data_IF_065465005104
#
_entry.id   IF_065465005104
#
_cell.length_a   1.000
_cell.length_b   1.000
_cell.length_c   1.000
_cell.angle_alpha   90.00
_cell.angle_beta   90.00
_cell.angle_gamma   90.00
#
_symmetry.space_group_name_H-M   'P 1'
#
loop_
_entity.id
_entity.type
_entity.pdbx_description
1 polymer ?
#
# COMPACT_ATOMS: atom_id res chain seq x y z
N UNK A 1 16.12 19.72 -60.65
CA UNK A 1 15.70 21.36 -61.30
C UNK A 1 16.25 22.32 -59.83
N UNK A 2 17.64 22.70 -59.99
CA UNK A 2 17.82 24.05 -59.56
C UNK A 2 18.68 24.71 -60.67
N UNK A 3 18.78 25.56 -61.18
CA UNK A 3 19.10 26.73 -60.16
C UNK A 3 18.73 28.43 -60.74
N UNK A 4 19.46 29.25 -59.69
CA UNK A 4 19.96 30.84 -60.08
C UNK A 4 19.19 32.05 -60.35
N UNK A 5 19.48 33.16 -59.66
CA UNK A 5 19.39 34.68 -60.37
C UNK A 5 19.95 35.35 -58.93
N UNK A 6 21.12 35.43 -58.66
CA UNK A 6 21.68 36.84 -59.34
C UNK A 6 20.80 38.25 -59.04
N UNK A 7 21.32 39.03 -57.94
CA UNK A 7 21.94 40.31 -57.98
C UNK A 7 22.88 41.24 -57.31
N UNK A 8 23.83 41.64 -57.47
CA UNK A 8 24.51 42.88 -57.26
C UNK A 8 24.09 44.01 -57.50
N UNK A 9 23.90 45.18 -56.98
CA UNK A 9 24.96 46.19 -55.84
C UNK A 9 24.46 47.17 -55.17
N UNK A 10 25.11 47.87 -54.43
CA UNK A 10 24.89 49.27 -53.93
C UNK A 10 25.88 49.45 -53.20
N UNK A 11 26.82 50.32 -53.03
CA UNK A 11 27.88 51.22 -51.73
C UNK A 11 26.72 52.19 -51.36
N UNK A 12 26.76 52.61 -50.09
CA UNK A 12 26.87 53.87 -49.59
C UNK A 12 27.65 54.28 -48.18
N UNK A 13 28.74 54.56 -47.45
CA UNK A 13 29.51 54.64 -46.83
C UNK A 13 28.98 55.12 -45.14
N UNK A 14 29.15 55.29 -44.15
CA UNK A 14 28.90 56.70 -43.50
C UNK A 14 29.72 55.99 -42.15
N UNK A 15 30.63 56.49 -41.82
CA UNK A 15 31.61 56.45 -40.34
C UNK A 15 31.08 56.64 -39.05
N UNK A 16 30.76 56.26 -37.91
CA UNK A 16 31.34 56.97 -36.71
C UNK A 16 31.24 55.73 -35.70
N UNK A 17 32.52 55.62 -34.61
CA UNK A 17 32.40 55.46 -33.17
C UNK A 17 32.36 54.35 -32.33
N UNK A 18 33.53 53.50 -32.09
CA UNK A 18 34.00 53.32 -31.09
C UNK A 18 33.16 53.08 -29.90
N UNK A 19 32.95 52.17 -28.98
CA UNK A 19 33.43 51.71 -27.88
C UNK A 19 33.85 50.47 -27.73
N UNK A 20 35.12 49.67 -27.80
CA UNK A 20 35.54 48.91 -27.33
C UNK A 20 35.54 48.80 -25.27
N UNK A 21 34.66 48.26 -24.83
CA UNK A 21 34.58 47.57 -23.11
C UNK A 21 35.16 45.91 -23.17
N UNK A 22 36.79 46.25 -23.36
CA UNK A 22 37.59 44.61 -22.79
C UNK A 22 36.98 44.32 -21.42
N UNK A 23 36.23 43.63 -21.19
CA UNK A 23 36.21 42.60 -19.90
C UNK A 23 37.68 41.78 -19.42
N UNK A 24 38.11 42.02 -18.04
CA UNK A 24 39.47 41.34 -17.68
C UNK A 24 39.00 39.75 -17.30
N UNK A 25 40.05 38.78 -17.88
CA UNK A 25 39.50 37.17 -17.81
C UNK A 25 40.22 36.74 -16.21
N UNK A 26 40.96 37.62 -15.67
CA UNK A 26 41.77 37.05 -14.16
C UNK A 26 40.69 36.61 -13.06
N UNK A 27 39.79 37.47 -12.82
CA UNK A 27 39.50 37.76 -11.46
C UNK A 27 38.05 36.71 -11.13
N UNK A 28 37.35 36.74 -12.13
CA UNK A 28 36.10 35.54 -11.80
C UNK A 28 36.12 34.28 -10.99
N UNK A 29 37.14 33.88 -11.63
CA UNK A 29 37.94 32.05 -11.54
C UNK A 29 38.58 32.14 -10.22
N UNK A 30 39.09 33.12 -9.36
CA UNK A 30 39.41 32.88 -7.90
C UNK A 30 37.62 33.47 -6.93
N UNK A 31 37.13 33.89 -7.25
CA UNK A 31 35.97 34.89 -6.54
C UNK A 31 34.67 33.05 -6.55
N UNK A 32 34.74 32.41 -7.68
CA UNK A 32 34.08 31.11 -7.71
C UNK A 32 34.76 30.07 -6.82
N UNK A 33 36.00 29.85 -6.93
CA UNK A 33 36.62 29.08 -6.12
C UNK A 33 36.89 28.79 -4.70
N UNK A 34 36.55 30.09 -4.01
CA UNK A 34 36.34 30.65 -2.85
C UNK A 34 35.22 30.55 -2.25
N UNK A 35 34.04 30.74 -3.01
CA UNK A 35 32.57 30.29 -3.21
C UNK A 35 32.00 29.23 -2.74
N UNK A 36 32.87 28.31 -3.83
CA UNK A 36 33.07 27.07 -3.16
C UNK A 36 33.26 25.87 -2.39
N UNK A 37 34.54 26.59 -1.97
CA UNK A 37 34.88 26.24 -0.62
C UNK A 37 34.22 26.44 0.68
N UNK A 38 33.77 27.69 0.83
CA UNK A 38 32.31 28.43 1.66
C UNK A 38 31.65 27.45 1.83
N UNK A 39 31.33 27.23 0.82
CA UNK A 39 29.61 26.49 0.66
C UNK A 39 29.74 25.20 1.06
N UNK A 40 31.14 24.71 0.61
CA UNK A 40 31.63 23.10 1.35
C UNK A 40 31.27 22.73 2.96
N UNK A 41 32.69 24.20 3.07
CA UNK A 41 33.03 24.58 4.94
C UNK A 41 31.57 24.69 5.29
N UNK A 42 31.22 25.36 4.83
CA UNK A 42 28.84 25.36 5.65
C UNK A 42 28.34 23.96 5.56
N UNK A 43 28.79 23.06 4.73
CA UNK A 43 28.29 22.33 4.60
C UNK A 43 28.03 20.81 5.57
N UNK A 44 29.89 21.47 5.74
CA UNK A 44 30.56 20.41 6.72
C UNK A 44 30.26 20.73 8.41
N UNK A 45 30.54 21.88 8.54
CA UNK A 45 30.08 22.71 9.83
C UNK A 45 28.71 22.44 10.43
N UNK A 46 27.81 22.59 9.45
CA UNK A 46 26.38 22.45 9.40
C UNK A 46 25.65 21.00 9.90
N UNK A 47 26.42 19.72 9.02
CA UNK A 47 26.90 18.28 9.58
C UNK A 47 27.32 17.87 10.61
N UNK A 48 28.53 19.10 11.17
CA UNK A 48 29.38 18.55 12.23
C UNK A 48 28.33 18.92 13.35
N UNK A 49 26.94 20.12 13.00
CA UNK A 49 26.47 20.59 14.26
C UNK A 49 25.18 19.63 14.33
N UNK A 50 24.96 18.97 13.49
CA UNK A 50 23.38 18.70 13.57
C UNK A 50 24.13 17.09 13.98
N UNK A 51 24.95 16.15 13.92
CA UNK A 51 25.73 15.14 14.50
C UNK A 51 26.02 15.30 16.17
N UNK A 52 26.32 17.03 16.51
CA UNK A 52 27.27 17.00 18.00
C UNK A 52 25.82 17.22 18.95
N UNK A 53 25.02 18.20 17.88
CA UNK A 53 23.47 18.07 18.44
C UNK A 53 22.47 16.65 18.79
N UNK A 54 22.80 15.44 18.05
CA UNK A 54 22.42 14.17 17.83
C UNK A 54 22.93 13.74 19.15
N UNK A 55 24.08 13.68 19.09
CA UNK A 55 25.31 13.31 20.59
C UNK A 55 24.68 13.52 22.03
N UNK A 56 24.48 14.71 22.09
CA UNK A 56 24.25 15.60 22.68
C UNK A 56 22.74 15.22 23.51
N UNK A 57 22.21 15.01 22.27
CA UNK A 57 20.06 14.95 22.43
C UNK A 57 20.45 13.40 23.08
N UNK A 58 20.98 12.36 22.68
CA UNK A 58 20.98 11.12 23.32
C UNK A 58 20.52 10.07 21.72
N UNK A 59 20.14 11.29 20.68
CA UNK A 59 19.58 10.68 19.86
C UNK A 59 20.40 9.93 18.51
N UNK A 60 21.75 10.17 19.15
CA UNK A 60 22.63 9.14 18.31
C UNK A 60 22.22 7.41 17.85
N UNK A 61 22.10 6.99 18.74
CA UNK A 61 21.35 5.47 18.63
C UNK A 61 20.32 5.59 17.47
N UNK A 62 18.97 6.61 17.56
CA UNK A 62 17.94 6.96 16.83
C UNK A 62 18.99 7.11 15.55
N UNK A 63 19.76 7.68 15.28
CA UNK A 63 20.72 8.19 14.01
C UNK A 63 21.09 7.24 13.46
N UNK A 64 21.52 6.25 14.21
CA UNK A 64 22.70 5.28 14.03
C UNK A 64 22.07 4.42 13.07
N UNK A 65 20.48 3.74 13.76
CA UNK A 65 19.82 2.80 13.45
C UNK A 65 19.11 3.22 12.17
N UNK A 66 19.01 4.47 11.99
CA UNK A 66 18.03 4.97 10.63
C UNK A 66 19.50 4.72 9.61
N UNK A 67 20.43 5.31 9.76
CA UNK A 67 21.71 5.56 8.95
C UNK A 67 21.72 3.92 8.54
N UNK A 68 22.17 2.82 9.24
CA UNK A 68 22.49 1.22 9.09
C UNK A 68 20.88 0.76 8.85
N UNK A 69 20.07 1.59 8.80
CA UNK A 69 18.80 0.53 8.78
C UNK A 69 18.79 1.31 7.43
N UNK A 70 19.17 2.15 6.63
CA UNK A 70 19.42 2.80 5.22
C UNK A 70 20.23 2.13 4.41
N UNK A 71 21.65 1.91 5.43
CA UNK A 71 23.10 1.33 4.50
C UNK A 71 22.96 -0.20 4.56
N UNK A 72 22.21 -0.74 5.46
CA UNK A 72 22.00 -2.38 5.08
C UNK A 72 20.64 -2.69 4.04
N UNK A 73 19.80 -2.15 4.08
CA UNK A 73 18.89 -2.09 2.81
C UNK A 73 19.19 -1.40 1.44
N UNK A 74 20.56 -0.50 2.11
CA UNK A 74 21.31 -0.09 0.69
C UNK A 74 22.46 -1.64 0.18
N UNK A 75 22.62 -2.55 1.08
CA UNK A 75 23.55 -3.22 0.78
C UNK A 75 22.93 -5.02 0.06
N UNK A 76 21.55 -4.93 1.14
CA UNK A 76 21.08 -6.30 0.49
C UNK A 76 20.23 -5.72 -1.01
N UNK A 77 20.33 -4.09 -1.25
CA UNK A 77 19.61 -3.60 -2.78
C UNK A 77 19.89 -4.44 -4.02
N UNK A 78 20.99 -4.79 -4.58
CA UNK A 78 21.60 -5.40 -5.86
C UNK A 78 20.74 -6.69 -6.63
N UNK A 79 20.05 -7.13 -5.04
CA UNK A 79 20.10 -8.51 -5.80
C UNK A 79 18.34 -8.72 -5.86
N UNK A 80 17.93 -7.83 -5.49
CA UNK A 80 16.27 -7.96 -5.91
C UNK A 80 15.51 -7.10 -6.74
N UNK A 81 16.15 -6.39 -7.59
CA UNK A 81 15.61 -6.07 -9.43
C UNK A 81 15.03 -7.08 -9.19
N UNK A 82 13.65 -7.65 -8.98
CA UNK A 82 12.88 -8.64 -10.07
C UNK A 82 12.20 -7.37 -10.97
N UNK A 83 12.81 -7.68 -11.94
CA UNK A 83 11.81 -7.21 -13.47
C UNK A 83 10.47 -8.18 -13.86
N UNK A 84 9.84 -7.45 -13.22
CA UNK A 84 8.69 -8.50 -13.40
C UNK A 84 8.58 -7.80 -15.13
N UNK A 85 8.56 -8.99 -16.00
CA UNK A 85 7.86 -8.30 -17.93
C UNK A 85 6.88 -7.73 -17.56
N UNK A 86 5.63 -8.29 -17.00
CA UNK A 86 4.39 -8.30 -16.91
C UNK A 86 4.33 -6.29 -16.75
N UNK A 87 4.99 -6.17 -15.92
CA UNK A 87 4.91 -4.65 -15.49
C UNK A 87 5.65 -3.62 -16.10
N UNK A 88 4.62 -2.58 -16.17
CA UNK A 88 5.27 -1.67 -17.08
C UNK A 88 5.15 -0.20 -16.66
N UNK A 89 4.95 -0.47 -15.57
CA UNK A 89 4.78 1.16 -14.73
C UNK A 89 4.75 1.35 -13.19
N UNK A 90 5.29 1.47 -12.14
CA UNK A 90 5.26 1.46 -10.39
C UNK A 90 5.39 3.12 -10.54
N UNK A 91 4.58 3.71 -10.07
CA UNK A 91 4.43 5.00 -9.62
C UNK A 91 3.80 5.43 -8.07
N UNK A 92 4.66 5.97 -7.58
CA UNK A 92 4.64 6.51 -5.75
C UNK A 92 4.44 8.35 -6.15
N UNK A 93 2.82 8.49 -6.01
CA UNK A 93 2.40 9.72 -6.43
C UNK A 93 1.60 10.33 -5.28
N UNK A 94 1.10 11.35 -5.33
CA UNK A 94 -0.05 12.18 -4.19
C UNK A 94 -0.82 12.46 -5.57
N UNK A 95 -2.33 12.08 -5.32
CA UNK A 95 -3.35 12.32 -6.08
C UNK A 95 -4.48 13.01 -5.34
N UNK A 96 -5.11 13.93 -5.70
CA UNK A 96 -6.48 14.49 -4.72
C UNK A 96 -5.53 14.80 -3.21
N UNK A 97 -4.53 14.90 -2.64
CA UNK A 97 -3.88 14.53 -1.62
C UNK A 97 -4.16 13.61 -0.64
N UNK A 98 -4.16 12.61 -1.57
CA UNK A 98 -4.32 11.12 -1.24
C UNK A 98 -2.68 10.31 -1.97
N UNK A 99 -1.86 10.00 -0.89
CA UNK A 99 -0.96 8.95 -1.00
C UNK A 99 -0.99 7.92 -1.70
N UNK A 100 -0.67 7.53 -3.05
CA UNK A 100 -0.94 6.45 -4.03
C UNK A 100 0.27 6.18 -4.62
N UNK A 101 0.29 4.54 -3.83
CA UNK A 101 1.17 3.82 -4.63
C UNK A 101 0.31 2.85 -6.03
N UNK A 102 0.88 3.24 -7.29
CA UNK A 102 0.23 2.66 -8.73
C UNK A 102 1.25 1.46 -9.43
N UNK A 103 0.59 0.36 -9.48
CA UNK A 103 1.58 -0.71 -10.05
C UNK A 103 0.70 -1.16 -11.30
N UNK A 104 1.53 -0.80 -12.14
CA UNK A 104 0.45 -1.12 -14.01
C UNK A 104 1.09 -2.41 -14.68
N UNK A 105 0.19 -3.49 -15.07
CA UNK A 105 0.47 -4.20 -15.39
C UNK A 105 0.15 -4.04 -17.40
N UNK A 106 0.78 -4.94 -18.01
CA UNK A 106 0.85 -4.10 -19.63
C UNK A 106 -0.91 -4.08 -20.51
N UNK A 107 -1.46 -4.72 -20.08
CA UNK A 107 -2.54 -5.26 -20.76
C UNK A 107 -3.65 -5.88 -19.41
N UNK A 108 -4.34 -4.75 -18.56
CA UNK A 108 -4.80 -5.09 -17.20
C UNK A 108 -6.43 -4.85 -18.13
N UNK A 109 -6.97 -6.26 -17.31
CA UNK A 109 -8.09 -6.88 -17.32
C UNK A 109 -8.68 -6.07 -15.91
N UNK A 110 -8.25 -5.72 -15.03
CA UNK A 110 -9.09 -5.21 -14.14
C UNK A 110 -8.61 -4.04 -13.45
N UNK A 111 -8.74 -3.19 -12.32
CA UNK A 111 -7.86 -2.41 -10.92
C UNK A 111 -8.11 -2.82 -9.77
N UNK A 112 -6.98 -3.80 -8.79
CA UNK A 112 -7.62 -3.52 -7.33
C UNK A 112 -6.78 -3.31 -6.85
N UNK A 113 -7.78 -2.45 -5.88
CA UNK A 113 -7.98 -1.30 -4.97
C UNK A 113 -7.48 -2.12 -3.42
N UNK A 114 -6.66 -1.91 -3.20
CA UNK A 114 -6.25 -2.30 -1.85
C UNK A 114 -5.76 -1.33 -0.64
N UNK A 115 -6.60 -1.83 0.73
CA UNK A 115 -6.55 -0.76 1.77
C UNK A 115 -6.04 -1.53 2.78
N UNK A 116 -5.40 -1.15 3.02
CA UNK A 116 -4.37 -1.82 4.30
C UNK A 116 -5.13 -1.50 5.85
N UNK A 117 -4.08 -2.04 6.77
CA UNK A 117 -4.95 -2.03 8.14
C UNK A 117 -4.31 -0.99 9.08
N UNK A 118 -4.24 -0.59 9.98
CA UNK A 118 -3.86 0.64 10.84
C UNK A 118 -2.16 0.32 10.92
N UNK A 119 -1.55 1.13 11.07
CA UNK A 119 -0.16 1.58 11.18
C UNK A 119 0.05 1.33 9.84
N UNK A 120 -0.04 1.21 8.64
CA UNK A 120 0.24 0.31 7.32
C UNK A 120 0.10 1.58 6.27
N UNK A 121 1.00 1.60 5.17
CA UNK A 121 1.39 2.74 4.43
C UNK A 121 0.76 1.62 3.20
N UNK A 122 0.44 2.30 1.71
CA UNK A 122 0.26 2.30 0.45
C UNK A 122 1.85 1.36 0.14
N UNK A 123 2.88 1.85 0.38
CA UNK A 123 4.31 1.33 0.31
C UNK A 123 4.75 0.10 0.85
N UNK A 124 3.66 -0.53 0.93
CA UNK A 124 4.31 -1.86 1.73
C UNK A 124 3.94 -2.98 0.86
N UNK A 125 2.49 -2.33 -0.37
CA UNK A 125 2.52 -3.55 -1.42
C UNK A 125 3.40 -3.50 -2.50
N UNK A 126 4.48 -3.05 -2.67
CA UNK A 126 5.91 -3.03 -3.50
C UNK A 126 6.80 -2.70 -2.85
N UNK A 127 7.82 -3.47 -3.57
CA UNK A 127 9.80 -3.15 -3.38
C UNK A 127 9.56 -2.18 -3.65
N UNK A 128 11.41 -1.59 -3.15
CA UNK A 128 11.79 -0.58 -3.22
C UNK A 128 12.01 -0.52 -4.59
N UNK A 129 12.37 0.38 -5.39
CA UNK A 129 12.17 0.50 -6.89
C UNK A 129 12.98 2.20 -6.92
N UNK A 130 13.77 2.20 -7.99
CA UNK A 130 13.52 3.75 -8.50
C UNK A 130 12.94 4.91 -8.64
N UNK A 131 11.77 4.38 -9.05
CA UNK A 131 10.41 4.60 -8.87
C UNK A 131 9.35 4.62 -7.78
N UNK A 132 9.95 4.08 -6.87
CA UNK A 132 9.45 4.12 -5.39
C UNK A 132 10.41 3.98 -3.99
N UNK A 133 10.60 4.87 -4.40
CA UNK A 133 12.08 4.91 -3.55
C UNK A 133 11.74 4.23 -1.79
N UNK A 134 10.40 4.54 -1.31
CA UNK A 134 9.58 4.34 0.23
C UNK A 134 9.22 3.61 -0.02
N UNK A 135 8.80 2.48 -0.67
CA UNK A 135 8.62 1.05 -1.12
C UNK A 135 9.33 0.43 -0.29
N UNK A 136 8.51 -0.58 0.76
CA UNK A 136 9.46 -1.92 1.52
C UNK A 136 8.79 -2.84 1.33
N UNK A 137 7.79 -2.97 0.76
CA UNK A 137 7.84 -4.75 0.42
C UNK A 137 7.29 -5.82 1.49
N UNK A 138 6.16 -5.33 2.01
CA UNK A 138 6.34 -6.32 3.17
C UNK A 138 5.58 -8.13 2.56
N UNK A 139 5.80 -9.02 3.42
CA UNK A 139 5.86 -10.02 2.78
C UNK A 139 4.57 -10.31 2.25
N UNK A 140 3.13 -9.88 2.82
CA UNK A 140 2.07 -10.87 2.72
C UNK A 140 1.39 -9.87 1.07
N UNK A 141 1.33 -8.32 1.56
CA UNK A 141 1.13 -7.50 1.07
C UNK A 141 1.53 -7.35 -0.81
N UNK A 142 2.87 -7.58 -0.44
CA UNK A 142 3.94 -7.45 -1.61
C UNK A 142 3.33 -8.96 -2.93
N UNK A 143 3.39 -10.17 -2.06
CA UNK A 143 2.60 -11.19 -2.54
C UNK A 143 0.95 -11.27 -3.26
N UNK A 144 0.65 -10.62 -2.65
CA UNK A 144 -0.90 -10.03 -2.79
C UNK A 144 -0.41 -9.08 -4.32
N UNK A 145 0.13 -8.55 -4.27
CA UNK A 145 0.46 -7.56 -5.45
C UNK A 145 0.67 -8.46 -6.54
N UNK A 146 1.50 -9.39 -6.27
CA UNK A 146 2.27 -9.79 -7.40
C UNK A 146 0.88 -11.02 -8.23
N UNK A 147 0.41 -11.50 -7.25
CA UNK A 147 -0.54 -12.05 -7.14
C UNK A 147 -1.65 -12.31 -8.58
N UNK A 148 -1.97 -10.31 -7.87
CA UNK A 148 -2.74 -9.72 -8.67
C UNK A 148 -2.17 -9.24 -10.33
N UNK A 149 -1.29 -9.22 -10.36
CA UNK A 149 -0.63 -9.06 -11.42
C UNK A 149 -0.26 -9.98 -12.54
N UNK A 150 0.03 -10.98 -11.89
CA UNK A 150 0.43 -12.18 -12.61
C UNK A 150 -0.83 -12.70 -13.16
N UNK A 151 -2.63 -12.35 -12.74
CA UNK A 151 -3.57 -12.16 -13.31
C UNK A 151 -3.76 -10.90 -14.05
N UNK A 152 -3.30 -10.74 -14.32
CA UNK A 152 -3.24 -9.07 -14.98
C UNK A 152 -4.12 -7.60 -14.54
N UNK A 153 -4.20 -8.06 -13.29
CA UNK A 153 -4.74 -6.62 -12.42
C UNK A 153 -3.59 -6.11 -12.02
N UNK A 154 -4.03 -4.49 -12.43
CA UNK A 154 -3.51 -3.09 -11.83
C UNK A 154 -3.60 -3.17 -10.38
N UNK A 155 -2.42 -2.86 -9.39
CA UNK A 155 -2.73 -2.77 -8.18
C UNK A 155 -2.66 -0.88 -7.44
N UNK A 156 -3.63 -0.49 -7.26
CA UNK A 156 -3.63 0.81 -6.59
C UNK A 156 -3.75 0.79 -4.79
N UNK A 157 -3.05 0.98 -4.46
CA UNK A 157 -3.25 1.24 -2.96
C UNK A 157 -2.76 2.33 -2.46
N UNK A 158 -3.58 2.47 -1.27
CA UNK A 158 -4.04 4.17 -0.91
C UNK A 158 -3.68 4.55 0.51
N UNK A 159 -3.58 5.59 0.89
CA UNK A 159 -3.37 6.26 2.37
C UNK A 159 -5.20 6.63 2.74
N UNK A 160 -5.54 6.57 4.29
CA UNK A 160 -6.48 6.87 4.59
C UNK A 160 -6.34 8.79 4.97
N UNK A 161 -6.77 9.17 5.19
CA UNK A 161 -7.27 10.78 6.01
C UNK A 161 -6.50 11.12 7.39
N UNK A 162 -6.57 9.92 7.91
CA UNK A 162 -5.79 9.73 9.58
C UNK A 162 -4.67 9.26 9.45
N UNK A 163 -3.56 10.45 10.14
CA UNK A 163 -2.32 10.27 10.09
C UNK A 163 -1.08 9.27 10.44
N UNK A 164 -1.72 9.14 11.99
CA UNK A 164 -0.73 8.93 13.10
C UNK A 164 -1.23 7.30 13.53
N UNK A 165 -2.18 6.85 13.13
CA UNK A 165 -3.04 5.07 13.59
C UNK A 165 -3.04 4.73 11.81
N UNK A 166 -2.69 6.03 11.23
CA UNK A 166 -3.50 5.35 9.44
C UNK A 166 -4.33 4.21 9.48
N UNK A 167 -5.52 4.38 10.25
CA UNK A 167 -6.87 3.54 9.89
C UNK A 167 -7.47 4.18 9.61
N UNK A 168 -7.94 3.53 8.60
CA UNK A 168 -9.25 4.04 7.39
C UNK A 168 -10.20 4.53 8.91
N UNK A 169 -11.10 5.58 8.03
CA UNK A 169 -12.38 6.07 8.50
C UNK A 169 -13.46 5.04 8.17
N UNK A 170 -13.82 4.43 9.42
CA UNK A 170 -15.02 3.28 9.42
C UNK A 170 -16.28 4.27 9.87
N UNK A 171 -16.57 5.66 10.35
CA UNK A 171 -18.00 5.71 10.67
C UNK A 171 -18.59 6.18 9.86
N UNK A 172 -19.96 5.48 10.03
CA UNK A 172 -21.19 5.32 9.13
C UNK A 172 -21.71 6.40 8.87
N UNK A 173 -22.56 6.07 8.28
CA UNK A 173 -22.29 6.19 6.37
C UNK A 173 -21.88 7.36 5.46
N UNK A 174 -22.34 8.58 6.32
CA UNK A 174 -22.57 9.97 5.47
C UNK A 174 -21.54 10.78 6.04
N UNK A 175 -20.90 10.07 6.77
CA UNK A 175 -19.49 10.57 7.96
C UNK A 175 -18.18 10.25 7.14
N UNK A 176 -18.09 9.01 6.63
CA UNK A 176 -16.65 8.69 6.21
C UNK A 176 -15.90 9.92 5.42
N UNK A 177 -14.82 10.32 5.74
CA UNK A 177 -14.20 11.01 5.25
C UNK A 177 -13.28 10.77 4.49
N UNK A 178 -12.55 9.27 4.22
CA UNK A 178 -12.16 8.40 3.49
C UNK A 178 -13.05 8.00 1.99
N UNK A 179 -14.44 7.75 1.79
CA UNK A 179 -14.76 6.85 0.73
C UNK A 179 -14.80 8.15 -0.45
N UNK A 180 -15.30 9.82 -0.08
CA UNK A 180 -15.27 10.40 -0.94
C UNK A 180 -13.70 10.96 -1.64
N UNK A 181 -12.83 10.39 -0.67
CA UNK A 181 -11.56 10.64 -0.97
C UNK A 181 -10.82 9.97 -2.01
N UNK A 182 -11.07 8.39 -1.99
CA UNK A 182 -10.94 6.92 -2.81
C UNK A 182 -12.14 7.14 -4.18
N UNK A 183 -12.73 7.73 -4.33
CA UNK A 183 -13.88 8.01 -5.57
C UNK A 183 -13.34 9.54 -6.05
N UNK A 184 -12.97 10.29 -5.52
CA UNK A 184 -11.79 11.46 -6.00
C UNK A 184 -10.56 10.64 -6.61
N UNK A 185 -9.95 10.14 -6.01
CA UNK A 185 -8.43 9.48 -6.84
C UNK A 185 -9.17 8.11 -8.25
N UNK A 186 -9.93 7.72 -7.29
CA UNK A 186 -10.68 6.81 -8.78
C UNK A 186 -10.80 7.88 -10.21
N UNK A 187 -11.61 9.17 -9.56
CA UNK A 187 -12.19 9.77 -11.01
C UNK A 187 -10.51 10.61 -11.47
N UNK A 188 -10.07 10.75 -10.67
CA UNK A 188 -8.82 11.56 -11.62
C UNK A 188 -7.85 10.10 -12.31
N UNK A 189 -7.77 9.03 -12.01
CA UNK A 189 -7.23 7.95 -12.60
C UNK A 189 -7.71 7.62 -13.84
N UNK A 190 -9.38 7.43 -13.61
CA UNK A 190 -9.66 7.35 -14.89
C UNK A 190 -10.04 8.24 -15.92
N UNK A 191 -9.69 9.92 -15.84
CA UNK A 191 -9.20 10.66 -17.15
C UNK A 191 -8.13 10.45 -17.22
N UNK A 192 -7.34 9.72 -16.87
CA UNK A 192 -5.88 9.30 -17.65
C UNK A 192 -6.47 7.88 -18.84
N UNK A 193 -4.90 8.11 -19.67
CA UNK A 193 -5.41 7.62 -21.07
C UNK A 193 -4.53 5.91 -20.55
N UNK A 194 -5.07 5.54 -19.41
CA UNK A 194 -4.98 4.05 -18.79
C UNK A 194 -6.61 3.26 -18.94
N UNK A 195 -7.31 3.92 -19.48
CA UNK A 195 -8.23 3.09 -20.03
C UNK A 195 -9.33 2.39 -18.85
N UNK A 196 -8.82 3.33 -17.72
CA UNK A 196 -9.17 2.29 -16.22
C UNK A 196 -10.88 2.65 -15.96
N UNK A 197 -11.36 3.94 -17.24
CA UNK A 197 -12.73 4.07 -17.26
C UNK A 197 -13.55 2.65 -17.48
N UNK A 198 -13.16 1.73 -18.50
CA UNK A 198 -13.76 0.88 -19.05
C UNK A 198 -13.50 -0.74 -18.25
N UNK A 199 -12.53 -0.69 -17.08
CA UNK A 199 -11.79 -1.88 -16.64
C UNK A 199 -12.67 -2.18 -15.15
N UNK A 200 -13.04 -2.95 -15.25
CA UNK A 200 -13.95 -3.47 -13.90
C UNK A 200 -12.72 -3.13 -12.55
N UNK A 201 -13.34 -3.12 -11.40
CA UNK A 201 -13.05 -2.65 -10.34
C UNK A 201 -13.09 -3.48 -9.13
N UNK A 202 -12.19 -4.10 -8.35
CA UNK A 202 -12.49 -4.72 -6.92
C UNK A 202 -11.46 -4.15 -5.81
N UNK A 203 -12.47 -4.50 -4.81
CA UNK A 203 -11.03 -3.77 -3.57
C UNK A 203 -10.44 -4.83 -2.62
N UNK A 204 -9.50 -5.16 -2.03
CA UNK A 204 -9.58 -5.63 -0.82
C UNK A 204 -8.87 -4.99 0.17
N UNK A 205 -9.81 -5.03 1.38
CA UNK A 205 -8.75 -4.49 2.42
C UNK A 205 -8.49 -5.14 3.40
N UNK A 206 -7.80 -4.86 4.37
CA UNK A 206 -6.81 -5.55 5.65
C UNK A 206 -7.58 -4.72 6.71
N UNK A 207 -8.20 -5.40 8.01
CA UNK A 207 -8.63 -4.53 9.17
C UNK A 207 -9.33 -3.81 8.82
N UNK A 208 -9.17 -2.37 9.29
CA UNK A 208 -9.74 -1.09 9.21
C UNK A 208 -9.91 -0.90 7.51
N UNK A 209 -9.11 -1.59 6.89
CA UNK A 209 -9.09 -1.41 5.25
C UNK A 209 -10.14 -2.07 5.10
N UNK A 210 -10.16 -3.34 5.38
CA UNK A 210 -11.42 -4.75 5.29
C UNK A 210 -12.80 -3.53 5.52
N UNK A 211 -12.71 -3.32 6.51
CA UNK A 211 -14.23 -2.38 7.07
C UNK A 211 -14.06 -1.28 5.76
N UNK A 212 -13.27 -0.40 5.29
CA UNK A 212 -13.60 0.59 3.89
C UNK A 212 -13.90 -0.17 2.70
N UNK A 213 -13.58 -1.68 2.53
CA UNK A 213 -13.79 -1.84 1.41
C UNK A 213 -15.36 -1.95 1.48
N UNK A 214 -16.00 -2.78 2.47
CA UNK A 214 -17.24 -3.03 3.01
C UNK A 214 -18.01 -1.42 2.99
N UNK A 215 -17.59 -0.47 3.55
CA UNK A 215 -17.88 0.71 3.15
C UNK A 215 -18.31 1.50 1.93
N UNK A 216 -17.08 1.14 1.00
CA UNK A 216 -16.93 2.09 -0.31
C UNK A 216 -18.23 0.89 -0.91
N UNK A 217 -18.06 -0.35 -1.16
CA UNK A 217 -18.68 -1.31 -1.56
C UNK A 217 -20.55 -0.46 -1.73
N UNK A 218 -20.77 0.32 -1.11
CA UNK A 218 -21.94 1.48 -0.80
C UNK A 218 -22.15 2.03 -1.43
N UNK A 219 -21.30 2.88 -2.24
CA UNK A 219 -20.95 4.23 -3.07
C UNK A 219 -20.27 3.85 -4.17
N UNK A 220 -19.59 3.13 -3.94
CA UNK A 220 -18.80 2.90 -5.20
C UNK A 220 -18.85 1.22 -5.76
N UNK A 221 -19.23 1.74 -7.39
CA UNK A 221 -19.60 -0.14 -8.22
C UNK A 221 -18.03 -0.63 -8.23
N UNK A 222 -18.04 -1.92 -7.69
CA UNK A 222 -16.94 -3.08 -7.12
C UNK A 222 -17.97 -4.44 -8.27
N UNK A 223 -16.78 -4.86 -8.79
CA UNK A 223 -16.79 -6.13 -9.38
C UNK A 223 -17.01 -7.57 -8.15
N UNK A 224 -16.30 -6.92 -7.47
CA UNK A 224 -15.43 -8.11 -6.14
C UNK A 224 -15.31 -7.06 -5.13
N UNK A 225 -15.21 -8.10 -3.72
CA UNK A 225 -14.84 -7.97 -2.63
C UNK A 225 -14.41 -8.70 -1.55
N UNK A 226 -13.10 -8.68 -1.39
CA UNK A 226 -12.29 -9.33 -0.06
C UNK A 226 -12.06 -8.68 0.96
N UNK A 227 -12.85 -8.51 2.09
CA UNK A 227 -12.28 -7.88 3.19
C UNK A 227 -11.28 -9.19 4.19
N UNK A 228 -10.35 -8.73 4.42
CA UNK A 228 -9.66 -9.80 5.37
C UNK A 228 -10.14 -8.90 6.84
N UNK A 229 -9.86 -10.50 7.66
CA UNK A 229 -9.52 -9.71 8.89
C UNK A 229 -10.54 -8.75 9.64
N UNK A 230 -11.79 -8.73 8.96
CA UNK A 230 -12.35 -7.62 9.00
C UNK A 230 -13.97 -7.98 9.28
N UNK A 231 -15.11 -7.44 10.12
CA UNK A 231 -16.73 -7.67 9.82
C UNK A 231 -16.82 -5.95 10.44
N UNK A 232 -17.94 -5.86 9.84
CA UNK A 232 -18.61 -4.40 10.69
C UNK A 232 -19.68 -5.11 10.96
N UNK A 233 -20.71 -3.96 11.35
CA UNK A 233 -22.05 -4.04 12.06
C UNK A 233 -22.95 -4.25 10.68
N UNK A 234 -23.82 -5.37 10.88
CA UNK A 234 -24.60 -6.08 9.99
C UNK A 234 -25.36 -5.43 9.37
N UNK A 235 -25.89 -4.15 9.96
CA UNK A 235 -26.99 -3.01 9.74
C UNK A 235 -26.43 -2.45 8.37
N UNK A 236 -25.32 -2.07 8.85
CA UNK A 236 -24.23 -1.35 7.31
C UNK A 236 -23.87 -1.72 6.59
N UNK A 237 -24.13 -3.02 5.85
CA UNK A 237 -24.09 -3.62 5.01
C UNK A 237 -25.72 -3.83 3.82
N UNK A 238 -26.78 -3.17 4.67
CA UNK A 238 -27.90 -3.41 3.54
C UNK A 238 -28.04 -2.06 3.16
N UNK A 239 -27.93 -2.48 1.67
CA UNK A 239 -28.64 -1.78 0.79
C UNK A 239 -30.04 -1.57 0.70
N UNK A 240 -30.55 -1.07 0.43
CA UNK A 240 -32.07 -0.21 -0.29
C UNK A 240 -32.49 -1.21 -1.33
N UNK A 241 -33.50 -2.31 -1.83
CA UNK A 241 -33.86 -2.72 -2.80
C UNK A 241 -33.57 -2.02 -4.01
N UNK A 242 -34.08 -0.41 -4.03
CA UNK A 242 -33.78 0.25 -5.39
C UNK A 242 -32.75 1.29 -5.38
N UNK A 243 -31.45 1.14 -4.31
CA UNK A 243 -30.59 2.08 -4.24
C UNK A 243 -30.21 2.40 -5.68
N UNK A 244 -30.08 3.47 -6.37
CA UNK A 244 -29.20 3.22 -7.64
C UNK A 244 -28.36 4.82 -7.35
N UNK A 245 -27.17 5.09 -8.29
CA UNK A 245 -26.52 6.20 -8.24
C UNK A 245 -26.89 7.19 -8.56
N UNK A 246 -26.94 8.61 -8.70
CA UNK A 246 -27.33 9.37 -9.14
C UNK A 246 -27.07 9.66 -10.54
N UNK A 247 -26.06 8.52 -11.24
CA UNK A 247 -26.66 8.59 -12.74
C UNK A 247 -27.48 7.34 -13.55
N UNK A 248 -28.51 7.13 -12.68
CA UNK A 248 -29.72 5.76 -12.79
C UNK A 248 -29.18 4.71 -12.46
N UNK A 249 -27.49 4.10 -11.82
CA UNK A 249 -26.92 2.77 -11.84
C UNK A 249 -27.02 2.19 -11.05
N UNK A 250 -28.33 1.34 -11.21
CA UNK A 250 -28.86 0.26 -9.86
C UNK A 250 -27.43 -0.33 -9.21
N UNK A 251 -26.75 0.43 -7.92
CA UNK A 251 -26.01 -0.54 -7.22
C UNK A 251 -26.71 -1.80 -6.22
N UNK A 252 -25.37 -2.47 -6.54
CA UNK A 252 -25.68 -3.73 -5.49
C UNK A 252 -24.54 -4.00 -5.18
N UNK A 253 -24.77 -4.79 -4.09
CA UNK A 253 -23.40 -5.23 -2.99
C UNK A 253 -22.40 -6.57 -3.70
N UNK A 254 -21.52 -6.00 -4.04
CA UNK A 254 -20.20 -7.20 -5.13
C UNK A 254 -20.36 -8.38 -4.54
N UNK A 255 -20.22 -9.90 -5.08
CA UNK A 255 -19.81 -10.89 -4.52
C UNK A 255 -18.26 -10.60 -3.31
N UNK A 256 -18.74 -11.02 -2.42
CA UNK A 256 -17.69 -10.70 -1.24
C UNK A 256 -17.44 -12.54 -0.78
N UNK A 257 -15.61 -12.17 -0.98
CA UNK A 257 -14.92 -13.16 -0.54
C UNK A 257 -14.13 -12.95 1.15
N UNK A 258 -14.83 -13.52 1.90
CA UNK A 258 -14.28 -12.86 3.68
C UNK A 258 -12.94 -14.34 3.74
N UNK A 259 -11.70 -13.42 4.22
CA UNK A 259 -10.88 -14.28 4.48
C UNK A 259 -10.83 -13.88 6.27
N UNK A 260 -10.08 -15.15 7.22
CA UNK A 260 -10.04 -14.35 8.21
C UNK A 260 -9.75 -15.32 9.14
N UNK A 261 -8.96 -15.05 10.61
CA UNK A 261 -7.70 -15.88 11.45
C UNK A 261 -8.65 -17.07 12.23
N UNK A 262 -8.49 -17.73 12.53
CA UNK A 262 -9.07 -19.04 13.84
C UNK A 262 -9.09 -18.40 14.96
N UNK A 263 -7.78 -18.03 15.39
CA UNK A 263 -7.89 -17.48 16.13
C UNK A 263 -8.07 -16.05 16.88
N UNK A 264 -8.51 -15.72 16.03
CA UNK A 264 -9.28 -13.96 15.71
C UNK A 264 -10.95 -14.23 16.49
N UNK A 265 -11.13 -14.66 17.14
CA UNK A 265 -12.73 -15.02 17.36
C UNK A 265 -13.96 -14.32 17.24
N UNK A 266 -13.00 -12.70 17.93
CA UNK A 266 -14.14 -11.84 17.72
C UNK A 266 -14.49 -11.39 16.18
N UNK A 267 -13.20 -11.11 15.63
CA UNK A 267 -13.60 -10.49 14.19
C UNK A 267 -14.38 -11.78 13.60
N UNK A 268 -14.27 -13.38 13.85
CA UNK A 268 -14.34 -14.10 13.08
C UNK A 268 -15.93 -14.54 12.92
N UNK A 269 -16.43 -13.55 13.97
CA UNK A 269 -18.24 -13.88 14.51
C UNK A 269 -18.80 -12.45 13.57
N UNK A 270 -18.16 -11.49 13.75
CA UNK A 270 -18.99 -10.27 12.98
C UNK A 270 -18.60 -10.70 11.48
N UNK A 271 -17.73 -11.51 11.34
CA UNK A 271 -18.09 -11.73 9.44
C UNK A 271 -18.60 -12.86 9.15
N UNK A 272 -18.69 -13.59 10.36
CA UNK A 272 -20.06 -15.14 10.01
C UNK A 272 -21.47 -14.13 9.84
N UNK A 273 -21.68 -12.75 10.97
CA UNK A 273 -23.09 -12.28 10.66
C UNK A 273 -23.24 -11.26 9.18
N UNK A 274 -21.93 -10.69 8.96
CA UNK A 274 -22.00 -10.17 7.90
C UNK A 274 -22.04 -10.83 6.57
N UNK A 275 -21.31 -12.13 6.56
CA UNK A 275 -21.75 -12.63 5.68
C UNK A 275 -23.18 -13.49 5.42
N UNK A 276 -23.85 -13.82 6.66
CA UNK A 276 -25.30 -13.98 6.05
C UNK A 276 -25.81 -13.23 6.35
N UNK A 277 -25.83 -11.68 6.60
CA UNK A 277 -26.80 -10.66 6.27
C UNK A 277 -26.71 -10.67 4.53
N UNK A 278 -25.10 -10.61 4.05
CA UNK A 278 -25.36 -10.89 2.42
C UNK A 278 -25.39 -11.20 2.35
N UNK A 279 -25.61 -12.86 2.39
CA UNK A 279 -26.16 -13.90 1.95
C UNK A 279 -27.80 -13.59 1.99
N UNK A 280 -28.29 -13.29 2.57
CA UNK A 280 -30.09 -12.96 3.03
C UNK A 280 -30.45 -11.68 1.89
N UNK A 281 -29.25 -10.83 1.35
CA UNK A 281 -29.60 -9.94 0.35
C UNK A 281 -29.39 -10.41 -0.75
N UNK A 282 -29.44 -12.26 -1.28
CA UNK A 282 -29.07 -12.61 -2.41
C UNK A 282 -27.76 -12.61 -2.76
N UNK A 283 -26.65 -11.71 -1.95
CA UNK A 283 -25.23 -11.85 -2.21
C UNK A 283 -24.55 -12.77 -2.52
N UNK A 284 -23.79 -13.18 -3.52
CA UNK A 284 -22.89 -13.88 -3.18
C UNK A 284 -21.63 -14.35 -2.33
N UNK A 285 -21.47 -15.09 -1.80
CA UNK A 285 -20.77 -14.92 -0.56
C UNK A 285 -19.79 -16.52 -0.28
N UNK A 286 -18.42 -16.05 -0.05
CA UNK A 286 -17.71 -17.09 0.39
C UNK A 286 -16.86 -16.79 1.72
N UNK A 287 -16.36 -17.02 2.27
CA UNK A 287 -15.41 -17.30 3.40
C UNK A 287 -14.31 -18.36 3.53
N UNK A 288 -13.05 -17.76 3.87
CA UNK A 288 -11.77 -18.67 4.37
C UNK A 288 -11.55 -18.80 5.46
N UNK A 289 -11.44 -19.31 6.52
CA UNK A 289 -10.77 -19.75 7.71
C UNK A 289 -9.60 -19.72 7.43
N UNK A 290 -8.48 -19.43 8.17
CA UNK A 290 -6.98 -19.93 8.39
C UNK A 290 -6.59 -20.34 9.43
N UNK A 291 -6.13 -21.62 9.67
CA UNK A 291 -6.07 -22.09 10.99
C UNK A 291 -4.42 -22.10 11.10
N UNK A 292 -3.93 -21.95 12.73
CA UNK A 292 -2.54 -22.13 12.67
C UNK A 292 -2.22 -22.54 12.36
N UNK A 293 -0.72 -22.67 11.42
CA UNK A 293 0.10 -23.53 11.06
C UNK A 293 1.44 -23.80 11.37
N UNK A 294 2.02 -25.19 11.32
CA UNK A 294 3.30 -25.39 12.20
C UNK A 294 4.17 -24.73 11.11
N UNK A 295 5.43 -24.18 11.68
CA UNK A 295 6.74 -23.41 11.17
C UNK A 295 7.22 -24.60 10.71
N UNK A 296 7.60 -24.39 9.59
CA UNK A 296 8.57 -25.33 8.94
C UNK A 296 10.02 -24.94 8.98
N UNK A 297 10.86 -25.99 8.40
CA UNK A 297 12.03 -25.38 8.03
C UNK A 297 12.66 -24.36 7.10
N UNK A 298 11.61 -24.55 6.09
CA UNK A 298 11.30 -23.43 4.61
C UNK A 298 10.55 -22.11 4.85
N UNK A 299 9.39 -22.26 6.46
CA UNK A 299 8.33 -21.54 6.43
C UNK A 299 8.90 -19.56 6.06
N UNK A 300 10.32 -19.34 6.69
CA UNK A 300 10.30 -17.78 6.46
C UNK A 300 11.11 -17.45 5.07
N UNK A 301 11.78 -18.70 4.40
CA UNK A 301 12.28 -18.10 3.06
C UNK A 301 10.88 -18.30 2.07
N UNK A 302 9.92 -19.42 1.92
CA UNK A 302 8.93 -19.34 1.90
C UNK A 302 7.82 -17.64 1.52
N UNK A 303 8.39 -17.58 2.29
CA UNK A 303 7.52 -15.62 2.13
C UNK A 303 8.20 -13.99 1.99
N UNK A 304 9.66 -14.68 2.25
CA UNK A 304 10.43 -13.07 3.18
C UNK A 304 11.61 -13.90 2.24
N UNK A 305 11.41 -12.30 0.85
CA UNK A 305 12.66 -13.05 0.28
C UNK A 305 13.64 -12.78 0.32
N UNK A 306 14.24 -11.92 1.46
CA UNK A 306 15.78 -11.58 2.03
C UNK A 306 15.91 -12.66 2.57
N UNK A 307 15.44 -13.45 3.38
CA UNK A 307 15.19 -15.07 3.83
C UNK A 307 16.23 -15.96 3.18
N UNK A 308 17.37 -16.40 2.61
CA UNK A 308 17.16 -17.62 2.31
C UNK A 308 17.10 -18.93 3.46
N UNK A 309 17.26 -20.48 2.50
CA UNK A 309 16.56 -21.54 3.17
C UNK A 309 17.43 -21.79 4.38
N UNK A 310 18.65 -21.74 4.27
CA UNK A 310 19.80 -21.71 5.32
C UNK A 310 19.55 -21.15 6.15
N UNK A 311 19.54 -19.70 6.38
CA UNK A 311 19.02 -18.49 7.16
C UNK A 311 17.13 -18.95 7.99
N UNK A 312 16.43 -19.32 7.07
CA UNK A 312 15.26 -19.70 7.46
C UNK A 312 15.18 -21.35 8.44
N UNK A 313 15.98 -22.23 8.11
CA UNK A 313 15.82 -23.29 8.67
C UNK A 313 16.86 -22.82 9.93
N UNK A 314 17.74 -21.94 10.06
CA UNK A 314 18.52 -21.84 11.36
C UNK A 314 17.24 -20.97 12.45
N UNK A 315 16.70 -20.13 11.95
CA UNK A 315 15.88 -19.10 12.59
C UNK A 315 14.16 -20.64 13.48
N UNK A 316 14.36 -21.37 12.29
CA UNK A 316 12.99 -22.51 12.70
C UNK A 316 13.87 -23.59 14.22
N UNK A 317 14.73 -23.49 14.00
CA UNK A 317 15.23 -24.47 14.83
C UNK A 317 15.80 -24.08 16.31
N UNK A 318 16.19 -22.17 16.21
CA UNK A 318 15.98 -21.18 17.13
C UNK A 318 15.05 -21.23 17.77
N UNK A 319 13.91 -21.31 17.53
CA UNK A 319 12.58 -21.00 17.94
C UNK A 319 12.33 -22.27 18.68
N UNK A 320 12.57 -23.80 17.97
CA UNK A 320 12.22 -24.59 18.73
C UNK A 320 12.73 -25.10 19.94
N UNK A 321 14.15 -25.27 19.76
CA UNK A 321 15.37 -24.89 21.00
C UNK A 321 15.49 -23.80 22.06
N UNK A 322 14.25 -22.68 21.78
CA UNK A 322 14.21 -21.66 22.83
C UNK A 322 12.79 -22.26 23.46
N UNK A 323 12.04 -23.59 23.08
CA UNK A 323 10.69 -23.85 23.38
C UNK A 323 9.44 -23.15 23.11
N UNK A 324 9.55 -22.14 22.23
CA UNK A 324 8.84 -21.13 21.28
C UNK A 324 7.63 -21.76 20.52
N UNK A 325 7.82 -23.31 20.01
CA UNK A 325 6.74 -23.80 19.25
C UNK A 325 5.87 -24.58 20.17
N UNK A 326 5.29 -25.57 19.79
CA UNK A 326 4.60 -26.80 20.41
C UNK A 326 5.32 -27.91 19.72
N UNK A 327 4.64 -29.54 20.50
CA UNK A 327 5.18 -30.63 20.08
C UNK A 327 4.80 -30.57 18.53
N UNK A 328 3.96 -29.85 17.74
CA UNK A 328 3.58 -29.67 16.04
C UNK A 328 4.06 -28.66 15.44
N UNK A 329 5.21 -28.34 16.17
CA UNK A 329 5.81 -26.94 15.54
C UNK A 329 5.05 -25.74 15.46
N UNK A 330 3.55 -25.54 16.01
CA UNK A 330 3.38 -24.52 15.96
C UNK A 330 3.47 -23.32 16.90
N UNK A 331 3.20 -22.06 17.47
CA UNK A 331 3.75 -21.22 18.08
C UNK A 331 3.05 -21.67 19.09
N UNK A 332 3.64 -21.10 20.49
CA UNK A 332 2.69 -21.29 21.60
C UNK A 332 1.92 -20.25 22.03
N UNK A 333 2.58 -18.84 21.84
CA UNK A 333 1.64 -17.73 22.35
C UNK A 333 1.87 -16.76 21.13
N UNK A 334 1.06 -15.78 20.66
CA UNK A 334 0.79 -14.81 20.46
C UNK A 334 1.99 -14.19 19.84
N UNK A 335 2.71 -14.27 18.56
CA UNK A 335 3.86 -13.37 18.62
C UNK A 335 4.13 -11.81 18.50
N UNK A 336 3.12 -11.51 18.80
CA UNK A 336 2.98 -9.59 18.89
C UNK A 336 3.20 -9.35 20.28
N UNK A 337 2.49 -9.97 21.50
CA UNK A 337 2.86 -9.76 22.87
C UNK A 337 3.89 -10.40 23.52
N UNK A 338 4.38 -11.45 22.93
CA UNK A 338 5.05 -12.20 22.61
C UNK A 338 6.79 -11.94 22.09
N UNK A 339 7.09 -10.30 21.33
CA UNK A 339 7.69 -10.17 20.34
C UNK A 339 8.86 -10.45 21.60
N UNK A 340 9.58 -9.60 22.40
CA UNK A 340 10.64 -9.40 22.98
C UNK A 340 11.44 -10.71 22.91
N UNK A 341 10.68 -11.97 23.44
CA UNK A 341 11.13 -13.09 23.57
C UNK A 341 11.72 -14.25 21.99
N UNK A 342 10.73 -14.02 21.31
CA UNK A 342 11.14 -14.24 20.09
C UNK A 342 12.31 -13.68 19.35
N UNK A 343 12.26 -12.32 19.25
CA UNK A 343 13.40 -11.55 18.70
C UNK A 343 14.60 -11.62 19.04
N UNK A 344 14.59 -11.87 20.70
CA UNK A 344 16.23 -12.09 21.21
C UNK A 344 16.72 -13.68 20.71
N UNK A 345 15.65 -14.65 21.17
CA UNK A 345 15.95 -15.64 21.04
C UNK A 345 16.98 -16.00 19.27
N UNK A 346 15.95 -15.03 17.56
CA UNK A 346 16.55 -15.15 16.87
C UNK A 346 17.90 -14.27 16.77
N UNK A 347 17.85 -12.71 17.01
CA UNK A 347 19.15 -12.08 17.16
C UNK A 347 20.20 -12.79 17.46
N UNK A 348 20.00 -13.56 19.10
CA UNK A 348 21.35 -13.95 20.11
C UNK A 348 21.82 -15.35 18.45
N UNK A 349 20.77 -16.13 18.20
CA UNK A 349 21.15 -17.15 17.90
C UNK A 349 21.09 -17.76 15.96
N UNK A 350 20.76 -16.31 15.24
CA UNK A 350 20.46 -16.82 13.77
C UNK A 350 21.78 -15.46 13.66
N UNK A 351 22.83 -15.67 13.32
CA UNK A 351 24.16 -14.74 13.06
C UNK A 351 24.24 -13.63 11.92
N UNK A 352 22.85 -14.51 10.60
CA UNK A 352 22.42 -14.10 9.59
C UNK A 352 21.31 -12.98 9.63
N UNK A 353 20.56 -12.43 10.55
CA UNK A 353 19.77 -11.86 11.01
C UNK A 353 20.41 -10.21 11.92
N UNK A 354 22.05 -10.30 11.52
CA UNK A 354 22.01 -9.17 12.02
C UNK A 354 21.56 -8.23 11.25
N UNK A 355 21.19 -6.75 11.98
CA UNK A 355 20.91 -6.00 11.47
C UNK A 355 19.68 -6.05 10.36
N UNK A 356 18.55 -7.16 10.20
CA UNK A 356 17.34 -6.99 10.04
C UNK A 356 16.37 -6.41 11.04
N UNK A 357 15.23 -6.20 9.72
CA UNK A 357 14.71 -5.01 10.93
C UNK A 357 13.80 -5.89 11.92
N UNK A 358 13.31 -5.68 12.49
CA UNK A 358 12.39 -6.10 14.05
C UNK A 358 11.81 -5.18 14.54
N UNK A 359 11.46 -4.32 13.68
CA UNK A 359 10.57 -2.90 14.00
C UNK A 359 9.09 -3.34 14.32
N UNK A 360 8.29 -3.32 15.14
CA UNK A 360 6.82 -3.55 15.15
C UNK A 360 5.67 -4.03 13.95
N UNK A 361 5.93 -1.94 13.40
CA UNK A 361 5.33 -1.92 12.37
C UNK A 361 6.06 -2.13 10.94
N UNK A 362 7.19 -2.80 10.67
CA UNK A 362 7.54 -3.15 9.31
C UNK A 362 8.46 -4.13 9.48
N UNK A 363 8.45 -5.13 10.65
CA UNK A 363 9.72 -6.29 10.40
C UNK A 363 8.42 -7.38 9.52
N UNK A 364 9.29 -7.74 8.74
CA UNK A 364 8.87 -9.12 8.00
C UNK A 364 8.89 -10.45 8.45
N UNK A 365 9.67 -10.50 9.79
CA UNK A 365 9.25 -11.53 10.76
C UNK A 365 7.86 -11.63 11.42
N UNK A 366 8.04 -10.96 11.76
CA UNK A 366 6.72 -10.72 12.88
C UNK A 366 5.72 -10.96 11.83
N UNK A 367 5.19 -10.29 11.15
CA UNK A 367 4.41 -10.16 10.02
C UNK A 367 3.94 -12.29 10.03
N UNK A 368 4.84 -12.57 9.57
CA UNK A 368 5.18 -14.04 8.88
C UNK A 368 4.52 -14.95 9.74
N UNK A 369 4.89 -14.55 11.00
CA UNK A 369 4.99 -15.13 12.64
C UNK A 369 3.69 -14.83 12.91
N UNK A 370 2.96 -13.57 12.65
CA UNK A 370 1.24 -13.40 13.24
C UNK A 370 0.55 -14.32 12.17
N UNK A 371 0.89 -14.50 10.72
CA UNK A 371 0.47 -15.36 9.81
C UNK A 371 0.34 -16.74 10.13
N UNK A 372 1.29 -17.31 11.22
CA UNK A 372 1.55 -18.69 11.39
C UNK A 372 0.53 -18.91 12.36
N UNK A 373 0.39 -17.91 13.34
CA UNK A 373 -0.09 -17.79 14.67
C UNK A 373 -1.52 -17.73 14.01
N UNK A 374 -1.93 -17.73 12.71
CA UNK A 374 -3.19 -17.30 12.83
C UNK A 374 -4.42 -16.23 13.60
N UNK A 375 -3.81 -15.25 14.26
CA UNK A 375 -4.74 -14.03 14.81
C UNK A 375 -4.64 -12.89 13.52
N UNK A 376 -4.87 -11.88 14.07
CA UNK A 376 -5.73 -10.60 13.78
C UNK A 376 -4.23 -9.93 11.88
N UNK A 377 -4.07 -10.57 11.20
CA UNK A 377 -3.12 -10.68 10.15
C UNK A 377 -3.19 -10.77 8.99
N UNK A 378 -3.10 -9.76 7.85
CA UNK A 378 -2.73 -9.94 6.26
C UNK A 378 -2.45 -11.23 5.92
N UNK A 379 -3.43 -11.50 5.33
CA UNK A 379 -2.64 -13.20 4.47
C UNK A 379 -2.73 -13.30 2.56
N UNK A 380 -1.77 -13.82 2.03
CA UNK A 380 -1.64 -13.90 0.60
C UNK A 380 -2.26 -15.28 0.06
N UNK A 381 -2.28 -16.28 1.49
CA UNK A 381 -2.45 -17.69 0.62
C UNK A 381 -3.80 -18.15 -0.42
N UNK A 382 -4.37 -17.09 -0.12
CA UNK A 382 -5.57 -17.56 -0.22
C UNK A 382 -6.55 -16.72 -2.15
N UNK A 383 -4.96 -15.59 -2.51
CA UNK A 383 -5.27 -15.29 -4.16
C UNK A 383 -5.63 -16.08 -4.85
N UNK A 384 -5.01 -16.85 -5.41
CA UNK A 384 -5.72 -17.56 -5.96
C UNK A 384 -7.44 -17.77 -6.02
N UNK A 385 -7.95 -18.43 -5.15
CA UNK A 385 -9.23 -18.51 -5.22
C UNK A 385 -9.91 -17.49 -4.63
N UNK A 386 -9.78 -16.06 -4.18
CA UNK A 386 -10.08 -15.28 -4.24
C UNK A 386 -10.11 -14.82 -5.69
N UNK A 387 -9.26 -14.11 -6.41
CA UNK A 387 -9.65 -14.10 -8.19
C UNK A 387 -10.09 -14.97 -9.07
N UNK A 388 -10.26 -16.54 -8.85
CA UNK A 388 -11.35 -17.68 -9.23
C UNK A 388 -12.53 -17.12 -8.55
N UNK A 389 -12.52 -17.00 -7.55
CA UNK A 389 -14.17 -16.06 -7.24
C UNK A 389 -14.64 -15.13 -7.57
N UNK A 390 -13.74 -13.73 -8.25
CA UNK A 390 -13.83 -12.79 -8.80
C UNK A 390 -13.96 -13.11 -10.24
N UNK A 391 -13.45 -14.05 -10.96
CA UNK A 391 -13.86 -14.54 -12.19
C UNK A 391 -14.77 -14.99 -12.70
N UNK A 392 -15.56 -15.51 -11.72
CA UNK A 392 -17.24 -16.09 -12.26
C UNK A 392 -17.76 -14.68 -12.65
N UNK A 393 -18.56 -14.98 -13.81
CA UNK A 393 -19.78 -14.16 -14.79
C UNK A 393 -20.75 -13.83 -12.87
N UNK A 394 -20.42 -12.48 -12.09
CA UNK A 394 -21.42 -12.40 -11.94
C UNK A 394 -22.77 -11.71 -12.80
N UNK A 395 -23.93 -11.46 -12.11
CA UNK A 395 -25.39 -11.12 -12.82
C UNK A 395 -24.84 -9.83 -13.93
N UNK A 396 -23.85 -9.16 -13.50
CA UNK A 396 -23.39 -7.44 -13.82
C UNK A 396 -22.18 -7.53 -14.43
N UNK A 397 -21.81 -8.35 -15.27
CA UNK A 397 -20.49 -8.40 -16.22
C UNK A 397 -20.78 -6.83 -17.06
N UNK A 398 -21.93 -6.90 -17.28
CA UNK A 398 -22.40 -5.36 -17.68
C UNK A 398 -22.65 -4.02 -17.61
N UNK A 399 -22.05 -4.28 -16.61
CA UNK A 399 -22.95 -2.57 -15.70
C UNK A 399 -20.97 -1.99 -15.71
N UNK A 400 -20.18 -1.90 -16.40
CA UNK A 400 -18.91 -1.24 -16.74
C UNK A 400 -19.16 -0.38 -17.51
N UNK A 401 -19.72 0.87 -16.69
CA UNK A 401 -20.39 2.24 -17.01
C UNK A 401 -19.05 3.62 -16.44
N UNK A 402 -18.79 3.91 -17.47
CA UNK A 402 -17.50 4.85 -17.06
C UNK A 402 -18.37 5.89 -16.16
N UNK A 403 -17.65 6.22 -15.05
CA UNK A 403 -18.68 7.01 -13.53
C UNK A 403 -18.24 8.54 -14.31
N UNK A 404 -18.32 8.97 -15.62
CA UNK A 404 -18.11 10.63 -15.73
C UNK A 404 -19.39 10.93 -15.08
N UNK A 405 -19.43 12.09 -14.21
CA UNK A 405 -20.05 13.28 -13.84
C UNK A 405 -20.56 12.69 -12.07
N UNK A 406 -20.06 11.74 -11.89
CA UNK A 406 -20.37 11.79 -9.78
C UNK A 406 -19.95 12.72 -8.98
N UNK A 407 -20.67 13.94 -9.25
CA UNK A 407 -20.89 14.94 -8.02
C UNK A 407 -21.92 14.25 -6.91
N UNK A 408 -20.59 14.33 -6.22
CA UNK A 408 -21.48 14.00 -4.48
C UNK A 408 -22.53 14.63 -4.47
N UNK A 409 -23.99 14.36 -3.68
CA UNK A 409 -24.91 15.41 -3.60
C UNK A 409 -24.12 15.88 -2.04
N UNK A 410 -24.36 17.68 -2.59
CA UNK A 410 -24.03 18.43 -1.34
C UNK A 410 -24.63 18.24 -0.22
N UNK A 411 -25.32 17.33 0.31
CA UNK A 411 -26.19 16.83 1.29
C UNK A 411 -24.90 15.96 2.22
N UNK A 412 -23.72 15.16 1.81
CA UNK A 412 -22.69 15.10 1.87
C UNK A 412 -21.61 15.47 2.41
N UNK A 413 -21.73 16.79 1.96
CA UNK A 413 -20.32 18.47 2.59
C UNK A 413 -21.11 18.63 3.67
N UNK A 414 -22.57 18.85 4.33
CA UNK A 414 -22.86 19.30 5.17
C UNK A 414 -23.91 18.59 6.30
N UNK A 415 -23.60 18.43 7.78
CA UNK A 415 -24.24 17.56 8.39
C UNK A 415 -25.35 17.92 8.12
N UNK A 416 -26.19 16.45 8.16
CA UNK A 416 -27.48 16.21 8.26
C UNK A 416 -27.69 15.14 9.58
N UNK A 417 -28.65 16.04 10.62
CA UNK A 417 -28.87 15.30 11.19
C UNK A 417 -29.76 14.17 11.42
N UNK A 418 -29.48 12.96 11.11
CA UNK A 418 -30.51 12.69 11.44
C UNK A 418 -30.73 11.76 12.69
N UNK A 419 -32.16 11.87 13.38
CA UNK A 419 -32.67 11.67 14.65
C UNK A 419 -32.61 10.19 14.57
N UNK A 420 -31.60 9.42 15.75
CA UNK A 420 -31.68 8.39 15.92
C UNK A 420 -33.45 7.33 16.65
N UNK A 421 -33.85 6.18 15.75
CA UNK A 421 -34.73 5.83 16.44
C UNK A 421 -34.19 4.75 17.70
N UNK A 422 -34.62 5.57 18.88
CA UNK A 422 -34.20 4.50 20.04
C UNK A 422 -35.30 3.42 20.39
N UNK A 423 -34.22 2.21 19.71
CA UNK A 423 -34.47 1.21 19.94
C UNK A 423 -33.40 0.01 20.07
N UNK A 424 -33.08 -1.04 21.09
CA UNK A 424 -32.15 -2.04 20.81
C UNK A 424 -30.97 -1.05 21.89
N UNK A 425 -30.60 -0.13 22.97
CA UNK A 425 -29.93 -0.72 23.97
C UNK A 425 -30.68 -1.97 25.20
N UNK A 426 -30.02 -3.05 25.00
CA UNK A 426 -30.09 -4.02 25.74
C UNK A 426 -30.35 -5.37 24.82
N UNK A 427 -28.99 -6.21 24.99
CA UNK A 427 -28.21 -7.59 24.93
C UNK A 427 -26.96 -8.12 25.19
#
# INVERSE_FOLDING_TARGET
>A
MLPTGINNSTRGSGRRASALLRFPAGQKRQDWGMLLTKLVSLCLLTSAAVIFINVLTGRHQELADEVSSVLHQSFTRSQYEIHNPDVVEVRHEEIQGMEVVLVRSKEPRGVLMVFHGCMRRPTDWWHYESTCVTCIGMPEELSIARAALARSFDVLAMTPKEKVYRCWDTEWPDQSEDVPRVIDVWNALAERDYGYAQLPRYALGVSSGGAMALVLAKYFPLQGLCPQIMGIRPTLLALPKNHSLPNGVRLRYPPTFFVYMARDVAMADWIELDADKLKSQGVFVRQKKVMPRALTPGFFSDRIESIDNATSAAMYHALQGANLLDLHDKLLADPRPSAPRWRQVLQENVPALRGFNFDPESSPIQEVLNVAWAGHEVISDYMDEMFDFFGRPGPDQALLQPMTGMNMPKSMRGVATWREDRGLAGR
#
